data_IF_159394821479
#
_entry.id   IF_159394821479
#
_cell.length_a   1.000
_cell.length_b   1.000
_cell.length_c   1.000
_cell.angle_alpha   90.00
_cell.angle_beta   90.00
_cell.angle_gamma   90.00
#
_symmetry.space_group_name_H-M   'P 1'
#
loop_
_entity.id
_entity.type
_entity.pdbx_description
1 polymer ?
#
# COMPACT_ATOMS: atom_id res chain seq x y z
N UNK A 1 -62.81 -35.26 -25.28
CA UNK A 1 -63.51 -34.02 -26.39
C UNK A 1 -63.80 -33.36 -25.17
N UNK A 2 -63.84 -31.80 -25.45
CA UNK A 2 -64.05 -30.71 -24.66
C UNK A 2 -62.45 -30.44 -23.43
N UNK A 3 -62.63 -28.81 -23.66
CA UNK A 3 -62.61 -27.80 -24.24
C UNK A 3 -61.97 -26.64 -23.85
N UNK A 4 -60.74 -26.22 -24.46
CA UNK A 4 -60.02 -25.03 -23.52
C UNK A 4 -60.43 -23.81 -23.42
N UNK A 5 -60.57 -22.80 -22.55
CA UNK A 5 -61.05 -21.67 -22.42
C UNK A 5 -59.96 -20.76 -22.42
N UNK A 6 -59.02 -19.94 -23.51
CA UNK A 6 -58.86 -19.17 -22.89
C UNK A 6 -59.54 -17.21 -22.46
N UNK A 7 -59.12 -16.92 -21.42
CA UNK A 7 -59.22 -15.29 -20.98
C UNK A 7 -58.53 -14.46 -21.58
N UNK A 8 -59.13 -13.99 -22.61
CA UNK A 8 -58.52 -12.38 -23.12
C UNK A 8 -58.93 -11.57 -22.27
N UNK A 9 -58.62 -10.59 -21.95
CA UNK A 9 -58.85 -9.36 -21.12
C UNK A 9 -58.85 -8.23 -21.75
N UNK A 10 -59.72 -7.71 -22.24
CA UNK A 10 -59.92 -6.45 -23.02
C UNK A 10 -60.31 -5.24 -22.67
N UNK A 11 -59.06 -4.20 -22.48
CA UNK A 11 -59.25 -2.73 -21.79
C UNK A 11 -59.69 -1.66 -23.24
N UNK A 12 -60.97 -1.35 -22.92
CA UNK A 12 -61.52 0.08 -23.35
C UNK A 12 -60.53 1.27 -22.65
N UNK A 13 -59.89 1.71 -23.95
CA UNK A 13 -59.50 3.37 -23.97
C UNK A 13 -60.54 4.06 -23.69
N UNK A 14 -60.82 5.33 -22.23
CA UNK A 14 -61.70 6.19 -22.84
C UNK A 14 -60.66 7.59 -22.85
N UNK A 15 -61.65 8.26 -24.61
CA UNK A 15 -60.60 9.24 -24.73
C UNK A 15 -61.52 10.85 -24.09
N UNK A 16 -60.68 11.85 -23.12
CA UNK A 16 -61.04 13.01 -23.30
C UNK A 16 -60.42 14.17 -23.59
N UNK A 17 -61.90 14.76 -24.64
CA UNK A 17 -61.23 15.79 -25.48
C UNK A 17 -61.79 17.07 -24.55
N UNK A 18 -60.28 17.87 -23.87
CA UNK A 18 -60.39 18.88 -23.80
C UNK A 18 -60.75 20.32 -24.84
N UNK A 19 -61.38 21.17 -24.85
CA UNK A 19 -61.57 22.14 -25.20
C UNK A 19 -60.10 23.51 -25.02
N UNK A 20 -59.49 24.43 -25.82
CA UNK A 20 -58.18 25.03 -25.92
C UNK A 20 -59.02 26.20 -25.09
N UNK A 21 -58.36 26.77 -24.15
CA UNK A 21 -59.00 28.27 -23.66
C UNK A 21 -58.23 29.77 -24.04
N UNK A 22 -58.97 30.33 -24.15
CA UNK A 22 -58.40 31.45 -25.05
C UNK A 22 -56.85 32.49 -24.62
N UNK A 23 -55.63 32.25 -25.11
CA UNK A 23 -54.91 33.01 -24.70
C UNK A 23 -54.47 34.32 -24.41
N UNK A 24 -54.10 34.70 -23.13
CA UNK A 24 -53.65 36.09 -22.55
C UNK A 24 -52.85 36.63 -23.37
N UNK A 25 -52.67 37.57 -24.76
CA UNK A 25 -51.27 37.77 -24.70
C UNK A 25 -50.62 38.49 -23.99
N UNK A 26 -49.42 37.96 -23.03
CA UNK A 26 -48.69 39.00 -22.37
C UNK A 26 -47.90 39.39 -23.19
N UNK A 27 -47.64 40.82 -23.14
CA UNK A 27 -46.49 41.42 -24.08
C UNK A 27 -45.14 40.87 -23.64
N UNK A 28 -44.32 39.73 -24.01
CA UNK A 28 -42.76 40.19 -23.48
C UNK A 28 -41.71 40.30 -23.51
N UNK A 29 -41.85 41.83 -23.02
CA UNK A 29 -39.91 42.38 -22.79
C UNK A 29 -39.23 41.42 -22.91
N UNK A 30 -38.41 41.75 -24.43
CA UNK A 30 -37.71 41.03 -25.11
C UNK A 30 -35.90 41.18 -23.95
N UNK A 31 -35.94 41.18 -22.73
CA UNK A 31 -34.53 41.22 -22.15
C UNK A 31 -33.56 40.62 -22.76
N UNK A 32 -33.03 41.15 -23.21
CA UNK A 32 -31.63 40.64 -24.11
C UNK A 32 -30.38 40.01 -22.98
N UNK A 33 -30.55 38.89 -22.22
CA UNK A 33 -29.72 38.77 -21.08
C UNK A 33 -28.37 38.23 -22.16
N UNK A 34 -27.26 39.12 -21.71
CA UNK A 34 -25.83 39.36 -21.59
C UNK A 34 -25.75 37.43 -21.03
N UNK A 35 -25.17 36.76 -21.80
CA UNK A 35 -24.87 35.12 -21.58
C UNK A 35 -23.37 35.66 -20.75
N UNK A 36 -23.31 36.23 -19.56
CA UNK A 36 -21.99 36.25 -18.69
C UNK A 36 -21.72 34.33 -18.21
N UNK A 37 -20.49 34.00 -19.72
CA UNK A 37 -20.12 32.94 -19.53
C UNK A 37 -19.49 32.88 -17.63
N UNK A 38 -20.16 32.19 -16.59
CA UNK A 38 -19.77 32.02 -15.34
C UNK A 38 -18.29 31.05 -15.46
N UNK A 39 -17.36 31.44 -15.57
CA UNK A 39 -16.06 30.87 -15.33
C UNK A 39 -16.53 29.67 -14.33
N UNK A 40 -16.54 28.71 -14.79
CA UNK A 40 -16.57 27.50 -14.19
C UNK A 40 -15.22 26.94 -13.21
N UNK A 41 -15.76 26.76 -11.67
CA UNK A 41 -15.22 26.82 -10.82
C UNK A 41 -13.93 25.48 -11.08
N UNK A 42 -11.85 25.96 -11.11
CA UNK A 42 -11.53 24.91 -11.79
C UNK A 42 -11.34 23.94 -10.32
N UNK A 43 -11.23 22.29 -10.74
CA UNK A 43 -11.24 21.45 -9.69
C UNK A 43 -9.89 21.55 -9.08
N UNK A 44 -9.97 21.23 -7.86
CA UNK A 44 -8.78 21.39 -6.93
C UNK A 44 -7.88 19.95 -7.46
N UNK A 45 -6.57 20.58 -7.81
CA UNK A 45 -5.35 19.34 -8.14
C UNK A 45 -4.74 18.94 -7.21
N UNK A 46 -5.39 17.63 -5.78
CA UNK A 46 -4.84 17.64 -5.16
C UNK A 46 -3.29 16.56 -4.99
N UNK A 47 -3.04 16.58 -6.55
CA UNK A 47 -1.36 15.84 -7.19
C UNK A 47 -0.60 16.43 -7.13
N UNK A 48 -0.92 18.18 -7.45
CA UNK A 48 -0.08 19.32 -7.55
C UNK A 48 1.16 19.18 -6.62
N UNK A 49 2.49 18.73 -7.11
CA UNK A 49 3.49 18.32 -6.31
C UNK A 49 3.84 17.25 -5.75
N UNK A 50 2.96 16.18 -5.89
CA UNK A 50 2.94 15.10 -4.79
C UNK A 50 4.38 14.36 -5.57
N UNK A 51 5.06 13.79 -4.91
CA UNK A 51 6.35 12.97 -5.22
C UNK A 51 5.73 11.49 -5.20
N UNK A 52 5.22 10.66 -6.48
CA UNK A 52 4.76 9.22 -6.63
C UNK A 52 6.06 8.08 -6.19
N UNK A 53 7.38 8.09 -6.64
CA UNK A 53 8.42 7.58 -6.62
C UNK A 53 9.08 7.54 -5.35
N UNK A 54 10.00 6.97 -5.25
CA UNK A 54 10.98 6.69 -3.94
C UNK A 54 12.11 7.50 -4.44
N UNK A 55 12.65 8.69 -3.96
CA UNK A 55 14.03 9.86 -4.25
C UNK A 55 15.01 9.07 -4.13
N UNK A 56 16.09 8.81 -4.95
CA UNK A 56 17.52 8.55 -5.29
C UNK A 56 18.13 9.44 -4.79
N UNK A 57 18.88 9.78 -4.02
CA UNK A 57 20.19 10.73 -3.87
C UNK A 57 21.08 11.04 -5.32
N UNK A 58 21.88 11.80 -5.51
CA UNK A 58 22.99 12.22 -6.34
C UNK A 58 24.26 11.22 -6.52
N UNK A 59 24.30 10.77 -4.79
CA UNK A 59 25.09 9.89 -4.43
C UNK A 59 25.56 8.56 -5.12
N UNK A 60 24.50 8.45 -5.40
CA UNK A 60 24.27 6.91 -5.82
C UNK A 60 24.49 6.74 -7.62
N UNK A 61 25.98 6.22 -7.63
CA UNK A 61 25.76 6.19 -9.57
C UNK A 61 25.25 5.67 -10.09
N UNK A 62 25.40 5.58 -11.07
CA UNK A 62 24.24 4.98 -12.56
C UNK A 62 24.01 3.57 -12.32
N UNK A 63 24.64 2.81 -11.88
CA UNK A 63 24.46 1.46 -11.62
C UNK A 63 23.98 1.17 -9.91
N UNK A 64 24.33 1.74 -8.93
CA UNK A 64 23.38 1.59 -7.67
C UNK A 64 22.51 2.84 -7.96
N UNK A 65 21.95 3.47 -8.73
CA UNK A 65 20.57 3.97 -8.80
C UNK A 65 20.18 2.85 -9.07
N UNK A 66 19.51 2.11 -10.69
CA UNK A 66 19.35 1.26 -11.49
C UNK A 66 18.37 0.01 -10.18
N UNK A 67 20.09 -0.19 -9.54
CA UNK A 67 19.58 -1.25 -8.53
C UNK A 67 18.78 -1.33 -7.70
N UNK A 68 18.51 0.31 -6.73
CA UNK A 68 17.77 0.98 -5.33
C UNK A 68 16.51 1.07 -6.02
N UNK A 69 16.38 1.63 -7.55
CA UNK A 69 15.17 1.83 -8.04
C UNK A 69 14.17 0.76 -8.17
N UNK A 70 15.09 -0.68 -8.84
CA UNK A 70 14.28 -1.68 -8.92
C UNK A 70 13.96 -2.38 -7.45
N UNK A 71 14.70 -2.05 -6.50
CA UNK A 71 14.39 -2.76 -5.04
C UNK A 71 13.51 -2.10 -4.35
N UNK A 72 13.33 -0.62 -4.54
CA UNK A 72 11.92 0.18 -4.58
C UNK A 72 10.83 0.00 -5.10
N UNK A 73 10.74 -0.04 -6.39
CA UNK A 73 9.54 -1.05 -7.37
C UNK A 73 9.65 -2.40 -6.29
N UNK A 74 10.12 -3.45 -6.24
CA UNK A 74 9.68 -4.91 -5.28
C UNK A 74 9.52 -4.11 -4.37
N UNK A 75 10.03 -3.36 -3.43
CA UNK A 75 8.75 -2.96 -1.78
C UNK A 75 7.51 -2.83 -1.99
N UNK A 76 7.50 -1.72 -3.46
CA UNK A 76 5.94 -1.70 -3.77
C UNK A 76 5.41 -2.79 -4.11
N UNK A 77 6.11 -3.40 -4.39
CA UNK A 77 5.12 -4.87 -4.95
C UNK A 77 4.90 -5.75 -3.82
N UNK A 78 5.71 -6.24 -3.24
CA UNK A 78 5.48 -6.53 -1.84
C UNK A 78 4.30 -6.01 -0.88
N UNK A 79 4.56 -4.51 -0.42
CA UNK A 79 3.36 -3.81 0.22
C UNK A 79 2.29 -4.01 -0.54
N UNK A 80 1.90 -3.90 -1.84
CA UNK A 80 0.50 -4.19 -2.81
C UNK A 80 0.04 -5.61 -2.04
N UNK A 81 1.27 -6.43 -2.76
CA UNK A 81 0.38 -7.67 -2.46
C UNK A 81 0.04 -7.72 -0.97
N UNK A 82 0.80 -7.30 -0.03
CA UNK A 82 0.00 -7.42 1.54
C UNK A 82 -0.38 -6.81 1.69
N UNK A 83 -1.05 -6.36 1.45
CA UNK A 83 -2.53 -4.87 1.17
C UNK A 83 -3.32 -5.60 0.49
N UNK A 84 -3.17 -6.33 -0.47
CA UNK A 84 -4.03 -7.02 -1.33
C UNK A 84 -4.57 -8.13 -0.58
N UNK A 85 -4.08 -8.99 -0.06
CA UNK A 85 -4.02 -10.58 0.88
C UNK A 85 -5.06 -9.76 2.01
N UNK A 86 -4.57 -8.70 2.09
CA UNK A 86 -5.70 -8.07 3.84
C UNK A 86 -6.86 -8.26 3.41
N UNK A 87 -6.84 -6.75 2.12
CA UNK A 87 -8.48 -6.45 1.81
C UNK A 87 -9.07 -7.89 1.00
N UNK A 88 -8.44 -8.91 0.65
CA UNK A 88 -9.09 -9.97 0.08
C UNK A 88 -9.64 -11.19 1.21
N UNK A 89 -9.00 -11.38 2.43
CA UNK A 89 -8.88 -12.16 3.53
C UNK A 89 -9.90 -11.69 4.68
N UNK A 90 -9.38 -10.36 4.82
CA UNK A 90 -9.49 -9.84 5.87
C UNK A 90 -9.22 -10.61 7.27
N UNK A 91 -9.85 -10.35 8.50
CA UNK A 91 -9.79 -11.28 9.56
C UNK A 91 -9.79 -12.79 9.58
N UNK A 92 -10.27 -13.56 8.05
CA UNK A 92 -10.13 -14.82 7.60
C UNK A 92 -8.97 -15.51 7.34
N UNK A 93 -8.02 -14.94 7.09
CA UNK A 93 -7.20 -15.56 6.76
C UNK A 93 -6.25 -15.56 7.75
N UNK A 94 -5.61 -16.78 7.56
CA UNK A 94 -4.97 -17.49 9.18
C UNK A 94 -3.46 -16.72 9.25
N UNK A 95 -3.09 -15.78 8.01
CA UNK A 95 -1.72 -15.45 7.97
C UNK A 95 -2.14 -13.86 8.96
N UNK A 96 -3.25 -13.30 8.86
CA UNK A 96 -3.75 -12.22 9.20
C UNK A 96 -4.23 -12.55 10.98
N UNK A 97 -4.14 -13.96 11.33
CA UNK A 97 -4.61 -13.69 12.11
C UNK A 97 -3.11 -14.04 12.95
N UNK A 98 -2.03 -14.70 12.29
CA UNK A 98 -1.10 -15.12 12.42
C UNK A 98 -0.13 -13.82 13.51
N UNK A 99 -0.15 -13.17 12.49
CA UNK A 99 0.27 -12.06 12.63
C UNK A 99 0.30 -10.83 13.40
N UNK A 100 -1.07 -10.30 13.24
CA UNK A 100 -2.02 -9.32 13.52
C UNK A 100 -3.02 -9.57 15.15
N UNK A 101 -3.28 -10.90 15.01
CA UNK A 101 -4.00 -11.22 16.22
C UNK A 101 -5.42 -11.83 15.64
N UNK A 102 -6.31 -12.20 16.80
CA UNK A 102 -7.81 -12.49 16.14
C UNK A 102 -8.78 -11.12 16.89
N UNK A 103 -9.18 -10.76 15.72
CA UNK A 103 -10.49 -9.66 16.39
C UNK A 103 -9.70 -8.07 16.53
N UNK A 104 -8.73 -8.23 15.80
CA UNK A 104 -7.92 -7.03 15.42
C UNK A 104 -8.23 -6.37 13.75
N UNK A 105 -8.19 -5.03 13.77
CA UNK A 105 -8.37 -3.81 12.75
C UNK A 105 -7.92 -3.79 11.75
N UNK A 106 -7.92 -5.02 10.80
CA UNK A 106 -7.06 -5.03 9.24
C UNK A 106 -6.82 -3.67 8.91
N UNK A 107 -7.84 -2.58 9.22
CA UNK A 107 -7.28 -1.36 8.70
C UNK A 107 -6.05 -1.04 9.24
N UNK A 108 -5.52 -0.66 10.75
CA UNK A 108 -4.21 -0.17 10.37
C UNK A 108 -3.18 -1.07 9.93
N UNK A 109 -3.29 -2.43 10.12
CA UNK A 109 -1.80 -2.41 8.69
C UNK A 109 -2.00 -2.50 7.38
N UNK A 110 -3.12 -2.36 7.33
CA UNK A 110 -4.04 -2.13 5.63
C UNK A 110 -3.43 -0.43 5.34
N UNK A 111 -3.54 0.10 6.24
CA UNK A 111 -2.89 1.78 6.30
C UNK A 111 -1.80 2.02 6.46
N UNK A 112 -0.80 1.66 6.70
CA UNK A 112 0.62 1.48 6.36
C UNK A 112 1.14 0.80 5.15
N UNK A 113 0.54 -0.14 4.66
CA UNK A 113 0.67 -0.86 3.29
C UNK A 113 0.98 0.31 2.39
N UNK A 114 -1.00 0.76 2.01
CA UNK A 114 -1.35 1.65 1.72
C UNK A 114 -0.28 3.13 1.55
N UNK A 115 0.19 3.42 2.86
CA UNK A 115 0.89 4.53 2.97
C UNK A 115 2.37 3.87 1.84
N UNK A 116 2.94 3.05 2.18
CA UNK A 116 4.59 2.37 1.56
C UNK A 116 3.70 2.56 0.41
N UNK A 117 2.72 2.42 -0.44
CA UNK A 117 2.56 2.16 -1.77
C UNK A 117 2.51 3.70 -2.50
N UNK A 118 1.50 4.30 -1.70
CA UNK A 118 0.88 5.50 -2.30
C UNK A 118 1.29 6.93 -1.33
N UNK A 119 1.62 6.98 -0.41
CA UNK A 119 1.92 8.33 -0.01
C UNK A 119 2.54 8.94 -0.58
N UNK A 120 2.43 10.50 -0.64
CA UNK A 120 3.36 11.47 -0.92
C UNK A 120 4.70 11.67 -0.24
N UNK A 121 5.98 11.09 -1.46
CA UNK A 121 6.92 10.67 -0.67
C UNK A 121 8.10 11.99 -0.71
N UNK A 122 7.32 13.19 -0.59
CA UNK A 122 8.48 14.42 -1.13
C UNK A 122 9.34 14.53 0.34
N UNK A 123 10.75 15.02 -0.03
CA UNK A 123 11.32 15.21 0.74
C UNK A 123 12.30 14.15 1.12
N UNK A 124 11.73 12.93 1.32
CA UNK A 124 12.31 11.41 1.30
C UNK A 124 13.45 11.22 0.64
N UNK A 125 14.57 11.07 1.08
CA UNK A 125 15.49 10.10 0.17
C UNK A 125 16.44 9.05 0.26
N UNK A 126 16.69 8.17 -0.73
CA UNK A 126 17.55 7.10 -0.20
C UNK A 126 18.86 7.49 -0.35
N UNK A 127 19.65 7.24 -0.22
CA UNK A 127 21.54 7.67 -0.37
C UNK A 127 22.49 6.18 -0.11
N UNK A 128 23.49 7.11 -1.39
CA UNK A 128 24.54 5.70 -1.35
C UNK A 128 25.80 6.33 -0.47
N UNK A 129 25.81 7.55 -0.31
CA UNK A 129 26.88 8.08 0.30
C UNK A 129 26.37 8.25 2.09
N UNK A 130 27.06 8.03 2.95
CA UNK A 130 26.99 7.66 4.48
C UNK A 130 27.49 8.90 5.11
N UNK A 131 26.90 9.84 5.52
CA UNK A 131 27.66 11.23 6.02
C UNK A 131 27.16 11.34 7.26
N UNK A 132 27.08 10.32 8.26
CA UNK A 132 27.09 9.63 9.57
C UNK A 132 27.87 8.35 9.75
N UNK A 133 28.52 7.67 8.75
CA UNK A 133 29.75 6.62 8.69
C UNK A 133 29.42 5.77 9.70
N UNK A 134 28.15 5.50 9.63
CA UNK A 134 27.81 4.21 10.03
C UNK A 134 28.18 2.58 9.53
N UNK A 135 27.36 2.84 8.03
CA UNK A 135 28.17 1.81 7.17
C UNK A 135 29.93 1.36 7.86
N UNK A 136 30.98 1.94 7.91
CA UNK A 136 32.15 2.20 7.89
C UNK A 136 32.21 1.32 9.58
N UNK A 137 31.71 1.71 10.68
CA UNK A 137 31.53 1.58 11.90
C UNK A 137 30.75 1.02 12.92
N UNK A 138 29.93 0.32 11.99
CA UNK A 138 28.78 -0.54 12.75
C UNK A 138 28.90 -2.18 11.82
N UNK A 139 29.29 -2.40 12.46
CA UNK A 139 29.78 -4.15 11.93
C UNK A 139 28.64 -4.84 11.72
N UNK A 140 28.85 -5.04 9.81
CA UNK A 140 27.23 -5.94 8.98
C UNK A 140 26.03 -4.64 9.30
N UNK A 141 26.04 -3.61 8.99
CA UNK A 141 25.45 -2.79 8.48
C UNK A 141 25.46 -2.92 7.14
N UNK A 142 23.87 -3.05 6.84
CA UNK A 142 23.63 -2.64 5.19
C UNK A 142 23.43 -1.51 4.74
N UNK A 143 22.91 -0.52 5.97
CA UNK A 143 22.52 0.90 5.95
C UNK A 143 21.71 0.62 6.92
N UNK A 144 20.79 2.49 6.86
CA UNK A 144 20.12 2.63 8.41
C UNK A 144 19.29 3.86 8.17
N UNK A 145 18.37 4.28 8.80
CA UNK A 145 17.79 5.26 9.20
C UNK A 145 18.80 6.78 9.35
N UNK A 146 18.55 7.73 9.47
CA UNK A 146 19.72 8.70 10.04
C UNK A 146 18.61 9.41 10.78
N UNK A 147 18.12 8.98 11.32
CA UNK A 147 17.47 9.61 12.58
C UNK A 147 17.48 10.86 13.00
N UNK A 148 17.83 11.88 14.13
CA UNK A 148 17.59 12.89 13.90
C UNK A 148 18.58 13.74 13.50
N UNK A 149 19.63 13.27 12.41
CA UNK A 149 20.41 13.50 11.76
C UNK A 149 19.85 14.70 10.52
N UNK A 150 19.66 13.54 9.97
CA UNK A 150 17.52 13.53 9.04
C UNK A 150 16.85 12.70 8.81
N UNK A 151 15.85 12.96 9.49
CA UNK A 151 14.71 12.01 9.76
C UNK A 151 14.08 11.49 8.31
N UNK A 152 14.25 12.05 7.62
CA UNK A 152 13.71 11.98 6.03
C UNK A 152 14.49 10.68 5.33
N UNK A 153 15.95 10.80 5.80
CA UNK A 153 17.33 10.40 4.98
C UNK A 153 17.30 8.52 5.70
N UNK A 154 17.73 7.66 4.03
CA UNK A 154 17.60 6.59 4.45
C UNK A 154 19.00 6.37 3.87
N UNK A 155 20.02 5.95 4.01
CA UNK A 155 21.70 5.40 3.70
C UNK A 155 21.33 3.92 3.50
N UNK A 156 21.70 3.63 2.31
CA UNK A 156 22.33 2.31 1.25
C UNK A 156 23.71 2.05 2.10
N UNK A 157 24.29 1.25 2.39
CA UNK A 157 25.40 0.56 2.37
C UNK A 157 26.00 -0.52 1.28
N UNK A 158 27.50 -0.53 1.10
CA UNK A 158 27.77 -1.40 -0.50
C UNK A 158 27.00 -3.13 0.10
N UNK A 159 27.11 -3.13 1.37
CA UNK A 159 26.76 -4.55 1.98
C UNK A 159 25.60 -5.00 1.36
N UNK A 160 24.37 -3.62 1.00
CA UNK A 160 23.48 -4.57 0.10
C UNK A 160 22.89 -4.63 -0.72
N UNK A 161 24.03 -4.31 -1.80
CA UNK A 161 24.49 -4.36 -3.17
C UNK A 161 24.80 -5.86 -3.09
N UNK A 162 25.65 -5.91 -1.99
CA UNK A 162 26.39 -7.67 -2.39
C UNK A 162 25.58 -8.87 -1.54
N UNK A 163 25.11 -8.36 -0.85
CA UNK A 163 24.13 -9.43 0.04
C UNK A 163 22.49 -9.83 -0.16
N UNK A 164 21.61 -8.79 -0.44
CA UNK A 164 20.45 -8.69 -0.63
C UNK A 164 19.69 -9.17 -1.68
N UNK A 165 18.96 -10.06 -1.71
CA UNK A 165 18.26 -11.40 -2.89
C UNK A 165 16.68 -10.38 -3.49
N UNK A 166 16.79 -10.54 -4.63
CA UNK A 166 15.56 -10.36 -5.57
C UNK A 166 14.46 -11.16 -4.60
N UNK A 167 13.16 -10.40 -4.72
CA UNK A 167 11.62 -10.80 -5.18
C UNK A 167 11.39 -12.35 -5.58
N UNK A 168 11.88 -12.54 -6.92
CA UNK A 168 11.34 -13.40 -8.12
C UNK A 168 13.01 -14.50 -7.25
N UNK A 169 13.83 -14.88 -6.01
CA UNK A 169 14.02 -15.54 -5.35
C UNK A 169 13.44 -16.40 -4.00
N UNK A 170 12.51 -15.62 -3.40
CA UNK A 170 12.03 -15.94 -2.53
C UNK A 170 11.48 -17.49 -2.63
N UNK A 171 11.42 -18.27 -0.86
CA UNK A 171 11.86 -20.05 -1.73
C UNK A 171 12.59 -20.63 -2.36
N UNK A 172 13.76 -19.95 -2.98
CA UNK A 172 14.77 -20.23 -3.49
C UNK A 172 16.31 -20.41 -2.43
N UNK A 173 16.77 -21.15 -2.76
CA UNK A 173 18.35 -21.00 -2.08
C UNK A 173 18.31 -21.79 -0.62
N UNK A 174 17.44 -22.34 -0.08
CA UNK A 174 16.97 -22.96 0.84
C UNK A 174 16.72 -21.71 1.93
N UNK A 175 15.66 -20.58 1.46
CA UNK A 175 15.57 -19.51 2.08
C UNK A 175 14.03 -20.13 2.63
N UNK A 176 13.65 -19.72 4.48
CA UNK A 176 12.32 -20.22 4.97
C UNK A 176 12.05 -18.61 5.70
N UNK A 177 10.93 -18.10 5.71
CA UNK A 177 10.38 -17.14 6.83
C UNK A 177 10.80 -16.72 7.90
N UNK A 178 10.92 -18.42 8.60
CA UNK A 178 11.30 -18.57 10.18
C UNK A 178 13.01 -18.12 10.49
N UNK A 179 13.74 -18.93 9.37
CA UNK A 179 14.97 -19.15 9.91
C UNK A 179 16.00 -18.20 9.08
N UNK A 180 15.37 -17.88 8.54
CA UNK A 180 16.27 -16.56 7.53
C UNK A 180 16.17 -15.37 7.73
N UNK A 181 17.21 -14.26 7.82
CA UNK A 181 17.59 -12.53 7.97
C UNK A 181 16.02 -12.61 7.64
N UNK A 182 15.34 -11.46 8.19
CA UNK A 182 14.31 -10.51 7.27
C UNK A 182 14.76 -9.32 6.59
N UNK A 183 15.67 -9.23 6.56
CA UNK A 183 16.17 -8.46 5.43
C UNK A 183 17.19 -9.08 4.54
N UNK A 184 16.87 -10.66 4.40
CA UNK A 184 17.35 -10.93 3.42
C UNK A 184 17.46 -10.78 1.95
N UNK A 185 15.83 -10.06 1.86
CA UNK A 185 15.55 -9.89 0.54
C UNK A 185 15.32 -7.85 0.45
N UNK A 186 16.09 -7.51 -1.02
CA UNK A 186 15.78 -6.05 -0.97
C UNK A 186 14.25 -5.42 -0.61
N UNK A 187 13.33 -6.31 -0.61
CA UNK A 187 12.23 -5.86 -0.56
C UNK A 187 11.73 -5.81 1.19
N UNK A 188 12.29 -6.70 1.63
CA UNK A 188 11.60 -6.79 3.01
C UNK A 188 12.81 -5.55 4.17
N UNK A 189 13.87 -5.20 2.73
CA UNK A 189 14.98 -4.62 3.88
C UNK A 189 14.47 -2.60 3.83
N UNK A 190 14.34 -2.99 2.53
CA UNK A 190 13.40 -1.23 2.58
C UNK A 190 12.20 -1.23 2.98
N UNK A 191 11.21 -2.23 2.94
CA UNK A 191 9.99 -2.02 3.73
C UNK A 191 10.27 -1.47 5.13
N UNK A 192 11.04 -2.06 5.71
CA UNK A 192 11.55 -1.94 7.28
C UNK A 192 12.02 -0.48 7.66
N UNK A 193 13.08 -0.09 6.22
CA UNK A 193 13.41 1.38 6.34
C UNK A 193 12.68 2.26 6.21
N UNK A 194 11.48 2.45 5.18
CA UNK A 194 10.80 3.48 5.12
C UNK A 194 9.80 3.44 6.17
N UNK A 195 9.46 2.42 6.51
CA UNK A 195 8.83 2.43 7.97
C UNK A 195 9.75 3.02 9.25
N UNK A 196 10.81 3.45 8.91
CA UNK A 196 11.65 4.33 10.25
C UNK A 196 11.43 5.97 9.44
N UNK A 197 10.72 5.93 8.34
CA UNK A 197 10.70 7.51 7.97
C UNK A 197 9.34 7.96 8.10
N UNK A 198 9.44 9.28 9.13
CA UNK A 198 8.06 9.80 9.79
C UNK A 198 7.34 10.15 8.34
N UNK A 199 7.83 10.55 7.66
CA UNK A 199 6.23 10.83 6.31
C UNK A 199 5.79 9.56 5.81
N UNK A 200 6.63 8.14 6.60
CA UNK A 200 5.17 6.42 5.63
C UNK A 200 4.68 6.23 7.16
N UNK A 201 5.58 6.88 8.11
CA UNK A 201 5.19 5.73 9.45
C UNK A 201 4.55 7.06 10.84
N UNK A 202 4.58 7.89 10.62
CA UNK A 202 4.16 9.43 11.41
C UNK A 202 4.65 8.95 12.92
N UNK A 203 5.53 8.42 12.80
CA UNK A 203 6.54 7.71 13.84
C UNK A 203 5.76 7.10 15.06
N UNK A 204 4.46 6.66 14.01
CA UNK A 204 3.51 5.56 14.90
C UNK A 204 4.67 3.95 14.73
N UNK A 205 4.87 3.83 13.59
CA UNK A 205 5.91 2.16 13.26
C UNK A 205 7.05 2.26 14.30
N UNK A 206 6.93 1.18 15.18
CA UNK A 206 8.17 1.34 15.89
C UNK A 206 8.70 -0.45 15.60
N UNK A 207 9.38 -0.74 16.59
CA UNK A 207 10.17 -2.13 16.92
C UNK A 207 9.70 -2.61 18.05
N UNK A 208 8.41 -3.63 18.26
CA UNK A 208 7.81 -4.14 19.59
C UNK A 208 8.34 -5.49 19.78
N UNK A 209 8.76 -6.41 18.69
CA UNK A 209 9.31 -7.15 18.50
C UNK A 209 10.41 -7.08 17.71
N UNK A 210 11.82 -8.31 17.63
CA UNK A 210 12.69 -8.36 16.83
C UNK A 210 13.33 -9.54 15.87
N UNK A 211 12.04 -10.52 16.43
CA UNK A 211 12.33 -11.74 15.47
C UNK A 211 10.91 -12.54 15.29
N UNK A 212 10.77 -13.38 14.50
CA UNK A 212 9.68 -14.50 13.97
C UNK A 212 8.64 -14.67 15.25
N UNK A 213 9.65 -14.98 16.58
CA UNK A 213 8.98 -16.03 17.38
C UNK A 213 7.88 -14.33 18.21
N UNK A 214 8.59 -13.75 18.53
CA UNK A 214 8.40 -12.32 18.79
C UNK A 214 7.23 -11.55 18.35
N UNK A 215 7.39 -11.14 16.75
CA UNK A 215 6.01 -10.85 16.16
C UNK A 215 4.60 -11.96 16.69
N UNK A 216 5.31 -13.37 16.16
CA UNK A 216 3.63 -14.45 16.82
C UNK A 216 3.35 -13.90 18.21
N UNK A 217 4.29 -14.03 18.76
CA UNK A 217 3.83 -13.98 20.71
C UNK A 217 3.27 -12.40 20.79
N UNK A 218 3.99 -11.32 20.20
CA UNK A 218 3.26 -10.05 20.13
C UNK A 218 1.94 -10.06 19.65
N UNK A 219 1.30 -10.65 18.34
CA UNK A 219 -0.06 -10.99 18.04
C UNK A 219 -0.93 -11.52 18.73
N UNK A 220 -0.56 -12.15 19.56
CA UNK A 220 -1.13 -12.80 20.82
C UNK A 220 -1.67 -12.13 22.07
N UNK A 221 -0.51 -11.56 22.49
CA UNK A 221 -0.11 -10.63 23.71
C UNK A 221 -0.78 -9.23 23.74
N UNK A 222 -0.18 -8.41 22.38
CA UNK A 222 -1.09 -7.42 22.14
C UNK A 222 -0.81 -6.69 20.73
N UNK A 223 -2.22 -7.44 20.38
CA UNK A 223 -2.90 -7.25 19.05
C UNK A 223 -2.58 -5.67 18.28
N UNK A 224 -2.86 -4.90 19.26
CA UNK A 224 -2.85 -3.28 18.55
C UNK A 224 -1.22 -2.83 18.62
N UNK A 225 -0.26 -3.63 19.25
CA UNK A 225 1.04 -2.96 18.88
C UNK A 225 1.90 -3.94 17.76
N UNK A 226 1.12 -5.13 17.64
CA UNK A 226 1.45 -6.02 16.60
C UNK A 226 1.24 -5.40 14.88
N UNK A 227 -0.11 -4.41 14.82
CA UNK A 227 -0.49 -3.75 13.59
C UNK A 227 0.45 -2.49 13.48
N UNK A 228 1.68 -2.06 14.38
CA UNK A 228 2.25 -0.95 14.24
C UNK A 228 3.29 -1.40 14.83
N UNK A 229 4.03 -2.80 14.47
CA UNK A 229 5.26 -3.08 15.00
C UNK A 229 5.79 -3.46 13.30
N UNK A 230 7.12 -2.97 13.00
CA UNK A 230 7.83 -2.92 12.08
C UNK A 230 8.01 -4.43 11.11
N UNK A 231 8.71 -5.19 12.27
CA UNK A 231 9.40 -6.79 12.19
C UNK A 231 7.80 -7.08 11.48
N UNK A 232 6.88 -7.30 12.36
CA UNK A 232 5.50 -7.47 12.05
C UNK A 232 5.09 -7.27 10.53
N UNK A 233 5.24 -6.27 9.81
CA UNK A 233 4.55 -5.91 8.97
C UNK A 233 5.44 -6.66 7.98
N UNK A 234 6.96 -6.41 7.91
CA UNK A 234 7.77 -7.26 7.20
C UNK A 234 7.47 -8.93 7.20
N UNK A 235 7.17 -9.58 8.18
CA UNK A 235 7.35 -10.91 8.07
C UNK A 235 5.70 -11.36 7.34
N UNK A 236 4.83 -10.96 7.78
CA UNK A 236 3.91 -10.71 6.99
C UNK A 236 3.82 -10.78 5.57
N UNK A 237 4.39 -9.39 4.86
CA UNK A 237 4.14 -9.17 3.88
C UNK A 237 4.94 -10.50 3.04
N UNK A 238 5.66 -10.55 3.56
CA UNK A 238 6.79 -11.67 2.99
C UNK A 238 6.39 -13.57 3.34
N UNK A 239 5.97 -13.62 4.00
CA UNK A 239 5.34 -14.71 4.27
C UNK A 239 3.79 -14.94 3.12
N UNK A 240 3.08 -13.93 3.13
CA UNK A 240 2.25 -13.87 2.01
C UNK A 240 2.20 -14.23 0.81
N UNK A 241 3.33 -13.17 0.45
CA UNK A 241 4.24 -13.34 -0.86
C UNK A 241 4.56 -14.75 -1.13
N UNK A 242 5.13 -15.21 -0.23
CA UNK A 242 5.90 -16.85 -0.09
C UNK A 242 4.66 -17.85 -0.58
N UNK A 243 3.69 -17.81 0.39
CA UNK A 243 2.37 -18.39 0.25
C UNK A 243 1.44 -18.34 -1.42
N UNK A 244 1.21 -16.60 -1.75
CA UNK A 244 0.26 -16.45 -2.65
C UNK A 244 1.32 -16.43 -4.06
N UNK A 245 2.66 -16.22 -3.96
CA UNK A 245 3.05 -15.61 -5.39
C UNK A 245 4.62 -16.60 -5.33
N UNK A 246 5.63 -16.84 -4.30
CA UNK A 246 6.42 -17.74 -4.66
C UNK A 246 6.82 -18.87 -4.84
N UNK A 247 5.49 -19.66 -3.85
CA UNK A 247 4.57 -21.45 -3.90
C UNK A 247 3.61 -21.31 -3.50
N UNK A 248 3.04 -21.04 -4.89
CA UNK A 248 1.41 -20.98 -4.06
C UNK A 248 0.72 -22.19 -3.92
N UNK A 249 0.18 -21.98 -2.70
CA UNK A 249 -0.79 -22.70 -1.78
C UNK A 249 0.07 -23.29 -0.79
N UNK A 250 1.62 -23.60 -0.57
CA UNK A 250 2.60 -23.97 -0.31
C UNK A 250 3.06 -22.99 0.67
N UNK A 251 3.85 -21.91 0.33
CA UNK A 251 4.50 -21.21 1.17
C UNK A 251 5.95 -21.62 1.05
N UNK A 252 6.71 -20.94 2.24
CA UNK A 252 8.24 -21.46 3.05
C UNK A 252 8.48 -20.78 3.76
N UNK A 253 7.21 -20.78 4.86
CA UNK A 253 7.29 -20.23 6.00
C UNK A 253 8.07 -20.68 6.90
N UNK A 254 8.32 -22.07 6.83
CA UNK A 254 9.66 -22.51 8.02
C UNK A 254 8.66 -23.67 8.56
N UNK A 255 9.15 -24.71 9.33
CA UNK A 255 8.63 -25.46 10.44
C UNK A 255 8.56 -25.08 11.76
#
# INVERSE_FOLDING_TARGET
MQLKFLSVLCLFGVSTWALPAPAEQTTATSTSGTSTSSASPTPWDFRRGAVTEYPVHSSCNSTLRRQLERALNETVELATHARDHILRWGGDSPFVQKYFGNGTATATPLGWYERVIAADRRNMTFRCDDPDRNCATQDGWAGHWRGANATQETVICDLSFAKRRWLDSVCGLGYTVTESPLNTFWATDLLHRVLHVPRISENVVEHFAEDYEGVVELAKTDPAKSAIDSDTLQYFAIDVYAFDIAAPGVGCTGN
#
